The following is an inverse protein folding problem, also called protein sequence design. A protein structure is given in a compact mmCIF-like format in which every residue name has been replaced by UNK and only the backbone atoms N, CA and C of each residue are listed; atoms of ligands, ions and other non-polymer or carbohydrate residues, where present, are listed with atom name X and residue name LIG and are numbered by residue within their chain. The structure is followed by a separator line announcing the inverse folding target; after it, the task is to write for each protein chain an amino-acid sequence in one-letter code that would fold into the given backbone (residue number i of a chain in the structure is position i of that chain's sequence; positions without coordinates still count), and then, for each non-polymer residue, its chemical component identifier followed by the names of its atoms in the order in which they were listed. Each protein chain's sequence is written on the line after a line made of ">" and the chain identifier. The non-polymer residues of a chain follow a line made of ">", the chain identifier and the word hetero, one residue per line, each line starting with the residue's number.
data_IF_593620610066
#
_entry.id   IF_593620610066
#
_cell.length_a   1.000
_cell.length_b   1.000
_cell.length_c   1.000
_cell.angle_alpha   90.00
_cell.angle_beta   90.00
_cell.angle_gamma   90.00
#
_symmetry.space_group_name_H-M   'P 1'
#
loop_
_entity.id
_entity.type
_entity.pdbx_description
1 polymer ?
#
# COMPACT_ATOMS: atom_id res chain seq x y z
N UNK A 1 -3.69 14.68 20.46
CA UNK A 1 -4.36 13.38 19.42
C UNK A 1 -3.30 12.77 19.15
N UNK A 2 -3.01 11.00 19.22
CA UNK A 2 -2.07 10.34 19.17
C UNK A 2 -2.45 9.62 17.39
N UNK A 3 -3.09 10.60 16.38
CA UNK A 3 -3.61 9.63 14.98
C UNK A 3 -3.41 10.54 14.11
N UNK A 4 -2.52 10.07 12.98
CA UNK A 4 -2.10 11.03 12.30
C UNK A 4 -2.95 10.76 10.89
N UNK A 5 -3.64 11.11 9.52
CA UNK A 5 -3.46 11.07 8.42
C UNK A 5 -3.34 12.79 7.57
N UNK A 6 -3.10 12.82 6.25
CA UNK A 6 -2.73 13.33 5.45
C UNK A 6 -3.75 14.50 5.51
N UNK A 7 -3.82 15.85 5.29
CA UNK A 7 -5.24 16.60 5.35
C UNK A 7 -5.81 16.50 3.90
N UNK A 8 -6.97 15.64 3.59
CA UNK A 8 -7.42 15.52 1.87
C UNK A 8 -8.55 16.98 2.32
N UNK A 9 -8.46 17.95 3.03
CA UNK A 9 -9.02 19.57 2.86
C UNK A 9 -8.54 20.07 2.56
N UNK A 10 -6.59 20.05 2.21
CA UNK A 10 -6.00 20.85 1.75
C UNK A 10 -5.89 21.30 0.54
N UNK A 11 -6.04 22.69 -0.14
CA UNK A 11 -6.28 22.63 -1.81
C UNK A 11 -4.70 22.06 -2.50
N UNK A 12 -3.90 22.48 -1.57
CA UNK A 12 -1.99 21.69 -1.94
C UNK A 12 -1.88 20.64 -1.32
N UNK A 13 -2.17 19.45 -2.44
CA UNK A 13 -1.99 18.24 -1.92
C UNK A 13 0.09 18.30 -1.58
N UNK A 14 0.53 19.11 -2.63
CA UNK A 14 2.16 18.79 -2.35
C UNK A 14 2.51 18.85 -0.72
N UNK A 15 1.72 19.96 -0.66
CA UNK A 15 2.26 20.34 1.27
C UNK A 15 1.46 19.59 2.33
N UNK A 16 -0.13 19.15 1.80
CA UNK A 16 -0.40 18.05 2.75
C UNK A 16 0.66 16.61 2.67
N UNK A 17 1.17 16.55 1.53
CA UNK A 17 2.11 14.95 1.60
C UNK A 17 3.17 15.35 2.77
N UNK A 18 3.97 17.27 2.36
CA UNK A 18 5.21 16.84 3.09
C UNK A 18 4.84 17.06 4.30
N UNK A 19 4.22 17.90 4.68
CA UNK A 19 3.65 17.74 6.36
C UNK A 19 3.57 16.70 6.73
N UNK A 20 2.31 15.62 6.20
CA UNK A 20 2.83 14.34 6.59
C UNK A 20 4.05 13.28 6.64
N UNK A 21 4.48 13.62 5.77
CA UNK A 21 6.33 13.15 6.07
C UNK A 21 7.02 13.76 7.51
N UNK A 22 6.72 14.96 7.35
CA UNK A 22 7.34 16.07 8.73
C UNK A 22 6.69 15.41 9.67
N UNK A 23 5.45 15.00 9.73
CA UNK A 23 5.05 14.36 11.26
C UNK A 23 5.78 13.13 11.57
N UNK A 24 5.64 12.21 10.63
CA UNK A 24 6.10 10.49 10.52
C UNK A 24 8.04 10.98 11.16
N UNK A 25 8.72 11.64 10.38
CA UNK A 25 9.82 12.34 11.13
C UNK A 25 9.98 12.48 12.48
N UNK A 26 8.83 13.62 12.62
CA UNK A 26 9.23 13.71 13.97
C UNK A 26 8.88 13.29 15.38
N UNK A 27 8.33 12.13 14.76
CA UNK A 27 7.59 11.10 15.70
C UNK A 27 8.97 9.60 15.29
N UNK A 28 10.11 10.14 15.31
CA UNK A 28 11.36 9.05 14.97
C UNK A 28 10.68 8.33 13.67
N UNK A 29 9.85 8.36 12.67
CA UNK A 29 9.70 7.36 12.33
C UNK A 29 8.34 6.13 12.26
N UNK A 30 8.26 4.82 11.56
CA UNK A 30 6.93 4.00 12.05
C UNK A 30 7.99 2.76 12.38
N UNK A 31 7.44 2.32 13.71
CA UNK A 31 8.14 0.85 14.55
C UNK A 31 7.39 -0.19 13.57
N UNK A 32 6.16 -0.01 13.27
CA UNK A 32 5.37 -1.27 12.75
C UNK A 32 4.43 -0.50 11.53
N UNK A 33 4.50 -1.12 9.96
CA UNK A 33 4.05 -0.68 9.18
C UNK A 33 2.87 -1.88 8.85
N UNK A 34 1.70 -1.57 9.05
CA UNK A 34 0.47 -2.74 8.29
C UNK A 34 -0.36 -2.60 7.27
N UNK A 35 0.27 -3.61 6.59
CA UNK A 35 -0.43 -3.78 4.89
C UNK A 35 -0.96 -4.76 4.86
N UNK A 36 -1.93 -4.68 3.48
CA UNK A 36 -3.20 -5.35 2.98
C UNK A 36 -2.22 -5.71 1.72
N UNK A 37 -2.77 -6.86 1.05
CA UNK A 37 -2.13 -6.84 -0.64
C UNK A 37 -3.17 -6.85 -1.35
N UNK A 38 -3.38 -6.05 -2.67
CA UNK A 38 -3.68 -5.73 -3.34
C UNK A 38 -3.77 -7.15 -4.72
N UNK A 39 -4.64 -7.24 -5.12
CA UNK A 39 -5.12 -8.40 -6.34
C UNK A 39 -4.24 -7.86 -7.56
N UNK A 40 -3.54 -6.59 -7.83
CA UNK A 40 -2.77 -6.28 -8.94
C UNK A 40 -1.43 -6.15 -8.37
N UNK A 41 -1.07 -6.27 -6.40
CA UNK A 41 0.08 -6.08 -6.39
C UNK A 41 0.74 -4.93 -5.61
N UNK A 42 -0.23 -3.63 -5.53
CA UNK A 42 0.08 -2.91 -4.39
C UNK A 42 -0.39 -2.71 -3.14
N UNK A 43 0.39 -2.03 -2.36
CA UNK A 43 0.66 -1.99 -1.48
C UNK A 43 0.18 -0.41 -1.01
N UNK A 44 -0.80 0.27 -0.16
CA UNK A 44 -1.30 0.73 0.35
C UNK A 44 -1.83 1.24 -1.02
N UNK A 45 -2.32 2.34 -1.95
CA UNK A 45 -2.78 2.81 -3.12
C UNK A 45 -0.87 2.98 -4.05
N UNK A 46 -0.05 2.32 -3.69
CA UNK A 46 0.92 1.99 -5.06
C UNK A 46 1.03 1.00 -5.63
N UNK A 47 -0.07 1.76 -6.63
CA UNK A 47 -0.16 1.22 -7.92
C UNK A 47 1.21 0.40 -8.88
N UNK A 48 0.64 -0.79 -9.92
CA UNK A 48 1.50 -1.30 -10.90
C UNK A 48 1.72 0.10 -11.57
N UNK A 49 3.37 0.18 -11.85
CA UNK A 49 3.97 1.13 -12.33
C UNK A 49 5.19 0.95 -12.87
N UNK A 50 5.88 2.34 -14.09
CA UNK A 50 7.01 2.24 -14.67
C UNK A 50 8.33 2.48 -13.13
N UNK A 51 7.85 2.34 -12.12
CA UNK A 51 8.93 3.10 -11.04
C UNK A 51 7.96 3.04 -9.63
N UNK A 52 9.05 2.83 -8.69
CA UNK A 52 8.48 2.87 -7.16
C UNK A 52 8.44 4.49 -6.82
N UNK A 53 7.10 4.90 -6.43
CA UNK A 53 7.17 6.38 -5.78
C UNK A 53 7.55 6.47 -4.45
N UNK A 54 8.01 7.11 -4.15
CA UNK A 54 9.10 7.38 -3.14
C UNK A 54 8.19 7.55 -1.64
N UNK A 55 7.85 9.08 -1.96
CA UNK A 55 7.05 9.24 -0.24
C UNK A 55 5.49 9.32 -0.71
N UNK A 56 4.79 9.92 0.44
CA UNK A 56 3.82 9.82 0.27
C UNK A 56 3.50 11.34 -0.70
N UNK A 57 2.03 10.84 -1.54
CA UNK A 57 1.61 11.24 -2.78
C UNK A 57 0.12 11.19 -2.56
N UNK A 58 -0.03 12.00 -3.57
CA UNK A 58 -1.53 11.99 -4.61
C UNK A 58 -1.62 11.17 -5.75
N UNK A 59 -2.89 10.05 -6.04
CA UNK A 59 -2.56 8.98 -6.78
C UNK A 59 -4.35 8.89 -7.38
N UNK A 60 -4.51 9.08 -8.54
CA UNK A 60 -5.59 9.02 -9.12
C UNK A 60 -5.84 7.22 -8.61
N UNK A 61 -7.16 6.97 -8.21
CA UNK A 61 -7.51 5.68 -7.86
C UNK A 61 -7.76 4.65 -9.13
N UNK A 62 -7.27 3.72 -9.43
CA UNK A 62 -7.46 2.85 -10.62
C UNK A 62 -9.33 2.74 -10.38
N UNK A 63 -10.29 2.20 -11.97
CA UNK A 63 -11.29 2.33 -11.83
C UNK A 63 -11.82 0.73 -10.93
N UNK A 64 -11.21 -0.29 -10.83
CA UNK A 64 -10.95 -1.14 -10.30
C UNK A 64 -11.18 -1.07 -8.41
N UNK A 65 -10.25 -0.07 -7.85
CA UNK A 65 -10.11 -0.27 -6.83
C UNK A 65 -11.51 1.19 -6.43
N UNK A 66 -12.05 1.68 -7.33
CA UNK A 66 -12.84 2.82 -7.06
C UNK A 66 -14.42 1.71 -6.78
N UNK A 67 -14.46 1.04 -8.25
CA UNK A 67 -15.46 0.13 -8.07
C UNK A 67 -15.95 -0.56 -6.53
N UNK A 68 -14.09 -1.54 -5.90
CA UNK A 68 -14.16 -2.24 -4.79
C UNK A 68 -14.58 -1.55 -3.52
N UNK A 69 -14.64 -0.33 -3.91
CA UNK A 69 -15.58 0.93 -2.23
C UNK A 69 -16.20 1.22 -2.56
N UNK A 70 -16.94 1.09 -4.07
CA UNK A 70 -18.25 1.49 -3.94
C UNK A 70 -19.54 0.85 -2.68
N UNK A 71 -19.40 -0.13 -2.48
CA UNK A 71 -20.12 -1.02 -1.57
C UNK A 71 -20.36 0.49 -0.11
N UNK A 72 -19.23 1.02 0.20
CA UNK A 72 -19.46 2.00 1.34
C UNK A 72 -19.70 3.31 0.95
N UNK A 73 -20.41 3.16 -0.18
CA UNK A 73 -21.11 4.94 -1.00
C UNK A 73 -22.51 4.40 -1.41
N UNK A 74 -23.43 5.58 -1.70
CA UNK A 74 -24.53 5.53 -1.48
C UNK A 74 -24.35 5.02 -3.52
N UNK A 75 -23.80 5.84 -3.87
CA UNK A 75 -23.37 5.34 -5.40
C UNK A 75 -21.85 5.28 -5.84
N UNK A 76 -21.72 5.16 -6.89
CA UNK A 76 -20.46 5.06 -7.22
C UNK A 76 -19.62 6.58 -7.96
N UNK A 77 -20.56 7.62 -7.60
CA UNK A 77 -19.76 8.59 -8.27
C UNK A 77 -19.50 9.25 -7.54
N UNK A 78 -19.91 9.23 -6.11
CA UNK A 78 -19.67 9.82 -4.66
C UNK A 78 -18.28 9.19 -3.88
N UNK A 79 -17.83 7.77 -4.95
CA UNK A 79 -16.65 7.40 -4.60
C UNK A 79 -15.16 8.39 -4.87
N UNK A 80 -14.46 8.61 -3.96
CA UNK A 80 -13.11 9.62 -4.03
C UNK A 80 -12.50 9.17 -5.36
N UNK A 81 -11.76 9.84 -6.09
CA UNK A 81 -11.42 9.32 -7.49
C UNK A 81 -9.44 9.22 -7.28
N UNK A 82 -9.25 10.05 -6.06
CA UNK A 82 -8.31 10.66 -5.87
C UNK A 82 -7.59 9.94 -4.04
N UNK A 83 -6.79 9.69 -4.08
CA UNK A 83 -6.36 9.49 -2.70
C UNK A 83 -4.82 10.08 -1.99
N UNK A 84 -4.47 10.41 -0.89
CA UNK A 84 -3.22 10.18 -0.31
C UNK A 84 -2.38 8.65 0.03
N UNK A 85 -1.75 8.51 -0.42
CA UNK A 85 -0.57 7.11 0.29
C UNK A 85 0.61 7.33 1.03
N UNK A 86 1.05 6.98 1.77
CA UNK A 86 2.38 7.00 1.50
C UNK A 86 3.15 5.77 0.53
N UNK A 87 4.07 6.55 0.16
CA UNK A 87 5.18 6.31 -0.90
C UNK A 87 5.96 4.73 -0.87
N UNK A 88 6.15 4.10 -1.67
CA UNK A 88 7.24 3.12 -1.06
C UNK A 88 8.17 3.04 -0.65
N UNK A 89 9.11 4.20 -0.32
CA UNK A 89 10.07 4.89 0.46
C UNK A 89 10.13 4.97 1.79
N UNK A 90 8.53 5.50 2.28
CA UNK A 90 8.24 5.77 3.41
C UNK A 90 7.88 4.50 4.13
N UNK A 91 7.37 3.77 3.40
CA UNK A 91 6.77 2.24 3.54
C UNK A 91 8.18 1.58 3.90
N UNK A 92 9.21 1.16 3.02
CA UNK A 92 10.12 0.58 3.38
C UNK A 92 11.43 0.95 4.64
N UNK A 93 11.40 2.80 4.89
CA UNK A 93 11.98 2.91 6.31
C UNK A 93 10.92 2.53 7.27
N UNK A 94 9.89 2.16 7.43
CA UNK A 94 9.10 1.37 8.26
C UNK A 94 10.47 -0.12 9.27
N UNK A 95 10.63 0.00 10.36
CA UNK A 95 11.30 -0.95 11.52
C UNK A 95 11.21 -2.45 11.32
N UNK A 96 9.65 -2.39 11.35
CA UNK A 96 8.90 -4.04 10.78
C UNK A 96 7.95 -3.48 9.86
N UNK A 97 7.46 -4.70 8.75
CA UNK A 97 6.32 -4.37 8.44
C UNK A 97 5.77 -5.84 8.49
N UNK A 98 4.16 -5.70 8.77
CA UNK A 98 3.60 -6.81 8.19
C UNK A 98 2.46 -6.93 7.80
N UNK A 99 2.30 -7.96 6.80
CA UNK A 99 1.19 -7.93 5.54
C UNK A 99 0.67 -9.08 5.96
N UNK A 100 -0.66 -8.53 5.72
CA UNK A 100 -1.87 -9.76 6.45
C UNK A 100 -2.89 -9.60 4.86
N UNK A 101 -3.07 -11.20 4.27
CA UNK A 101 -3.62 -11.45 3.08
C UNK A 101 -4.06 -13.02 3.41
N UNK A 102 -5.63 -12.79 2.59
CA UNK A 102 -6.33 -13.94 3.02
C UNK A 102 -6.84 -14.44 1.78
N UNK A 103 -7.39 -15.41 0.84
CA UNK A 103 -8.14 -15.99 0.29
C UNK A 103 -7.64 -16.50 -1.10
N UNK A 104 -8.12 -17.31 -1.65
CA UNK A 104 -7.50 -17.85 -2.89
C UNK A 104 -7.67 -17.01 -4.07
N UNK A 105 -8.24 -16.43 -4.10
CA UNK A 105 -8.30 -14.71 -4.97
C UNK A 105 -6.96 -13.55 -4.90
N UNK A 106 -6.50 -14.57 -3.78
CA UNK A 106 -4.42 -13.60 -3.36
C UNK A 106 -3.72 -14.79 -3.91
N UNK A 107 -3.77 -15.93 -4.30
CA UNK A 107 -3.21 -16.90 -4.11
C UNK A 107 -1.73 -16.78 -5.74
N UNK A 108 -2.24 -16.02 -6.59
CA UNK A 108 -1.69 -15.57 -7.48
C UNK A 108 -0.46 -14.49 -7.69
N UNK A 109 -1.17 -13.40 -6.50
CA UNK A 109 -0.30 -12.12 -6.49
C UNK A 109 0.50 -12.44 -5.15
N UNK A 110 0.37 -13.35 -4.34
CA UNK A 110 1.47 -13.64 -3.07
C UNK A 110 2.48 -14.36 -3.64
N UNK A 111 2.41 -14.99 -4.52
CA UNK A 111 3.26 -15.86 -5.33
C UNK A 111 3.96 -15.03 -6.29
N UNK A 112 3.44 -14.35 -6.82
CA UNK A 112 4.20 -12.99 -7.99
C UNK A 112 4.85 -12.05 -6.85
N UNK A 113 4.51 -11.61 -5.92
CA UNK A 113 5.19 -10.25 -4.89
C UNK A 113 6.03 -11.28 -4.26
N UNK A 114 6.42 -12.20 -3.72
CA UNK A 114 7.26 -13.03 -2.72
C UNK A 114 8.16 -13.75 -3.20
N UNK A 115 7.64 -14.87 -4.31
CA UNK A 115 8.74 -15.41 -4.69
C UNK A 115 8.85 -15.38 -6.41
N UNK A 116 8.37 -14.06 -6.43
CA UNK A 116 8.87 -13.59 -8.37
C UNK A 116 10.08 -12.77 -7.89
N UNK A 117 10.07 -11.77 -9.30
CA UNK A 117 11.01 -10.86 -9.04
C UNK A 117 10.68 -9.35 -8.40
N UNK A 118 11.88 -8.50 -7.81
CA UNK A 118 11.20 -7.13 -7.38
C UNK A 118 11.31 -6.43 -8.95
N UNK A 119 10.07 -5.83 -8.80
CA UNK A 119 10.19 -5.15 -10.03
C UNK A 119 8.50 -4.11 -9.42
N UNK A 120 8.74 -2.90 -10.41
CA UNK A 120 7.34 -1.95 -9.83
C UNK A 120 5.98 -2.19 -10.73
N UNK A 121 5.83 -3.22 -11.42
CA UNK A 121 4.54 -3.31 -11.77
C UNK A 121 4.03 -4.94 -10.68
N UNK A 122 4.64 -4.78 -10.14
CA UNK A 122 4.33 -5.97 -8.71
C UNK A 122 4.70 -4.95 -7.36
N UNK A 123 3.68 -3.91 -7.17
CA UNK A 123 4.74 -2.96 -6.22
C UNK A 123 5.35 -3.74 -4.58
N UNK A 124 4.21 -4.71 -4.41
CA UNK A 124 4.55 -5.50 -2.80
C UNK A 124 5.75 -5.97 -3.37
N UNK A 125 6.79 -6.95 -4.17
CA UNK A 125 7.36 -7.46 -4.33
C UNK A 125 8.90 -6.66 -4.06
N UNK A 126 8.79 -5.83 -3.60
CA UNK A 126 9.64 -4.82 -2.76
C UNK A 126 10.59 -5.14 -1.63
N UNK A 127 8.95 -5.51 -1.18
CA UNK A 127 9.27 -5.87 0.57
C UNK A 127 10.03 -7.42 0.68
N UNK A 128 10.23 -8.20 -0.26
CA UNK A 128 11.36 -8.87 -0.42
C UNK A 128 12.58 -8.40 -0.31
N UNK A 129 13.18 -7.12 -0.48
CA UNK A 129 14.37 -6.11 0.17
C UNK A 129 14.64 -5.82 1.55
N UNK A 130 13.60 -5.55 2.23
CA UNK A 130 13.32 -5.04 3.77
C UNK A 130 13.58 -6.38 4.88
N UNK A 131 14.37 -5.60 5.65
CA UNK A 131 15.24 -6.83 6.41
C UNK A 131 14.29 -7.19 7.57
N UNK A 132 13.08 -6.90 7.77
CA UNK A 132 12.04 -7.65 8.93
C UNK A 132 10.69 -7.27 8.07
N UNK A 133 10.43 -8.27 7.72
CA UNK A 133 8.48 -8.32 7.24
C UNK A 133 8.68 -9.62 7.53
N UNK A 134 6.90 -9.48 7.88
CA UNK A 134 6.23 -10.97 8.54
C UNK A 134 4.99 -10.98 7.42
N UNK A 135 4.49 -11.74 6.62
CA UNK A 135 3.73 -12.30 6.05
C UNK A 135 3.03 -12.96 6.74
N UNK A 136 1.70 -12.49 7.14
CA UNK A 136 0.43 -13.49 7.82
C UNK A 136 -0.68 -13.91 6.22
N UNK A 137 -0.99 -14.92 6.20
CA UNK A 137 -1.97 -15.50 5.36
C UNK A 137 -2.43 -16.98 6.01
N UNK A 138 -3.32 -17.52 4.84
CA UNK A 138 -3.86 -18.51 5.12
C UNK A 138 -3.35 -19.38 3.92
N UNK A 139 -4.13 -20.53 3.66
CA UNK A 139 -3.52 -21.70 3.56
C UNK A 139 -3.67 -21.27 1.59
N UNK A 140 -5.17 -20.57 1.45
CA UNK A 140 -5.82 -20.24 0.64
C UNK A 140 -5.01 -19.59 -0.22
N UNK A 141 -4.26 -18.44 0.16
CA UNK A 141 -3.67 -17.50 -0.19
C UNK A 141 -2.34 -17.96 -0.36
N UNK A 142 -1.85 -19.26 -0.35
CA UNK A 142 0.00 -20.03 -0.30
C UNK A 142 -0.39 -20.60 -1.53
N UNK A 143 -1.68 -21.42 -1.83
CA UNK A 143 -1.56 -22.24 -2.59
C UNK A 143 -0.99 -22.31 -3.67
N UNK A 144 -0.81 -21.18 -4.44
CA UNK A 144 0.20 -21.26 -5.41
C UNK A 144 2.00 -20.69 -5.10
N UNK A 145 1.56 -20.88 -4.07
CA UNK A 145 3.73 -20.27 -3.45
C UNK A 145 4.02 -22.16 -3.61
N UNK A 146 5.64 -21.51 -3.78
CA UNK A 146 6.45 -22.62 -3.94
C UNK A 146 6.70 -23.43 -2.62
N UNK A 147 6.45 -23.46 -1.41
CA UNK A 147 6.41 -23.81 -0.05
C UNK A 147 6.42 -24.93 0.02
#
# INVERSE_FOLDING_TARGET
>A
TATHVPDGTNPDAADACVKHEQIIKSLGGIDLQLLGLGNNGHIGFNEPGAAFEKETHLVDLAESTIRANARFFTSIDEVPKQAYTMGIRTIMQAKKILVVVSGESKADIVSRAFFGPVTPEVPASILQMHPDVTVVCDEAALSLSPL
#
